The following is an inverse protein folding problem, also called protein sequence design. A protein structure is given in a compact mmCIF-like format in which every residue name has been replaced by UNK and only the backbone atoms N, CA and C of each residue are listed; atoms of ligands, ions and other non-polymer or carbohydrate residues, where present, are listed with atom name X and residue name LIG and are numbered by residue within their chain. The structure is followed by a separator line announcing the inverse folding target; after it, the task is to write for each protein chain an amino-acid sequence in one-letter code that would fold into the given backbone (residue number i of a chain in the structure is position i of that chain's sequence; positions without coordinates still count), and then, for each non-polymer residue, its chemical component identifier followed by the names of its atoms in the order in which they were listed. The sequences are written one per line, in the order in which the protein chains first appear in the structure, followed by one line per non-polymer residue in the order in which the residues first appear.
data_IF_795982232557
#
_entry.id   IF_795982232557
#
_cell.length_a   1.000
_cell.length_b   1.000
_cell.length_c   1.000
_cell.angle_alpha   90.00
_cell.angle_beta   90.00
_cell.angle_gamma   90.00
#
_symmetry.space_group_name_H-M   'P 1'
#
loop_
_entity.id
_entity.type
_entity.pdbx_description
1 polymer ?
#
# COMPACT_ATOMS: atom_id res chain seq x y z
N UNK A 1 7.95 2.31 -9.87
CA UNK A 1 9.36 1.61 -9.69
C UNK A 1 9.65 -0.22 -10.34
N UNK A 2 8.09 -0.91 -10.52
CA UNK A 2 7.91 -2.20 -11.53
C UNK A 2 8.32 -1.78 -12.49
N UNK A 3 7.93 -0.58 -13.51
CA UNK A 3 7.88 -0.60 -14.95
C UNK A 3 10.01 -0.45 -15.02
N UNK A 4 10.91 0.23 -14.28
CA UNK A 4 11.64 0.28 -14.17
C UNK A 4 12.76 -0.87 -14.51
N UNK A 5 11.75 -1.79 -13.09
CA UNK A 5 12.73 -2.71 -13.08
C UNK A 5 12.38 -4.16 -13.62
N UNK A 6 11.21 -3.70 -14.52
CA UNK A 6 10.89 -5.24 -15.56
C UNK A 6 11.62 -4.51 -16.94
N UNK A 7 11.73 -3.41 -17.35
CA UNK A 7 12.73 -2.87 -18.37
C UNK A 7 14.07 -3.47 -17.75
N UNK A 8 14.97 -3.02 -16.90
CA UNK A 8 15.89 -3.66 -16.55
C UNK A 8 16.08 -5.05 -16.77
N UNK A 9 15.48 -6.20 -16.27
CA UNK A 9 14.85 -7.36 -16.27
C UNK A 9 14.70 -7.41 -17.90
N UNK A 10 14.39 -6.82 -18.49
CA UNK A 10 14.48 -7.50 -20.27
C UNK A 10 15.38 -7.16 -20.92
N UNK A 11 16.64 -6.12 -20.51
CA UNK A 11 17.35 -5.81 -21.01
C UNK A 11 18.41 -6.86 -20.53
N UNK A 12 18.78 -7.72 -19.35
CA UNK A 12 19.79 -8.57 -19.05
C UNK A 12 19.25 -9.93 -19.30
N UNK A 13 18.15 -10.12 -19.74
CA UNK A 13 17.09 -11.31 -20.10
C UNK A 13 17.74 -11.34 -22.20
N UNK A 14 18.68 -9.92 -22.66
CA UNK A 14 19.28 -10.52 -23.79
C UNK A 14 18.20 -9.49 -24.68
N UNK A 15 16.86 -9.01 -24.49
CA UNK A 15 16.02 -8.49 -25.96
C UNK A 15 16.22 -6.81 -25.73
N UNK A 16 16.20 -6.61 -27.15
CA UNK A 16 16.10 -5.26 -27.62
C UNK A 16 15.05 -4.72 -26.99
N UNK A 17 15.27 -3.65 -25.75
CA UNK A 17 14.46 -3.19 -24.77
C UNK A 17 13.97 -1.26 -25.85
N UNK A 18 12.74 -1.21 -26.00
CA UNK A 18 12.50 0.11 -26.81
C UNK A 18 12.49 0.95 -25.55
N UNK A 19 13.21 1.05 -25.38
CA UNK A 19 13.47 2.48 -24.23
C UNK A 19 12.71 3.62 -24.12
N UNK A 20 12.15 4.10 -25.18
CA UNK A 20 11.21 5.75 -25.48
C UNK A 20 10.27 4.88 -24.86
N UNK A 21 9.42 3.93 -25.57
CA UNK A 21 8.85 3.44 -25.05
C UNK A 21 8.45 2.28 -23.90
N UNK A 22 9.36 2.12 -22.92
CA UNK A 22 9.48 2.07 -21.43
C UNK A 22 9.74 3.11 -20.59
N UNK A 23 9.86 4.54 -20.87
CA UNK A 23 9.38 5.67 -20.78
C UNK A 23 8.34 6.28 -21.10
N UNK A 24 7.97 5.85 -21.75
CA UNK A 24 5.89 6.45 -21.68
C UNK A 24 5.29 5.79 -21.12
N UNK A 25 5.60 4.40 -20.99
CA UNK A 25 4.84 3.85 -19.67
C UNK A 25 5.41 3.84 -18.63
N UNK A 26 6.03 4.16 -17.94
CA UNK A 26 6.78 4.59 -16.85
C UNK A 26 6.05 6.01 -16.36
N UNK A 27 5.73 6.88 -17.28
CA UNK A 27 4.94 8.27 -17.01
C UNK A 27 3.90 7.78 -17.32
N UNK A 28 3.10 6.82 -17.87
CA UNK A 28 1.90 6.33 -18.16
C UNK A 28 1.14 6.16 -16.83
N UNK A 29 2.21 5.03 -16.46
CA UNK A 29 1.70 4.56 -15.11
C UNK A 29 2.09 5.24 -13.91
N UNK A 30 2.64 6.65 -13.55
CA UNK A 30 2.96 7.74 -12.52
C UNK A 30 1.48 8.11 -12.57
N UNK A 31 1.00 8.49 -13.91
CA UNK A 31 -0.35 9.70 -14.23
C UNK A 31 -1.16 8.86 -14.04
N UNK A 32 -1.68 7.48 -14.36
CA UNK A 32 -2.53 6.50 -14.08
C UNK A 32 -2.61 6.32 -12.22
N UNK A 33 -1.28 6.51 -11.71
CA UNK A 33 -1.70 6.12 -10.09
C UNK A 33 -2.49 7.21 -9.76
N UNK A 34 -1.61 8.51 -10.05
CA UNK A 34 -1.79 9.95 -9.43
C UNK A 34 -3.64 9.50 -9.53
N UNK A 35 -3.96 9.19 -10.65
CA UNK A 35 -5.46 10.06 -11.01
C UNK A 35 -6.27 8.82 -10.27
N UNK A 36 -5.61 7.71 -9.96
CA UNK A 36 -6.49 6.60 -9.30
C UNK A 36 -6.86 7.16 -7.75
N UNK A 37 -5.73 7.80 -7.17
CA UNK A 37 -5.36 8.11 -5.92
C UNK A 37 -6.92 8.98 -5.74
N UNK A 38 -6.50 10.27 -6.56
CA UNK A 38 -7.45 11.49 -6.54
C UNK A 38 -8.74 11.12 -6.74
N UNK A 39 -9.36 9.86 -7.87
CA UNK A 39 -10.31 9.25 -7.70
C UNK A 39 -11.13 8.46 -5.93
N UNK A 40 -9.98 7.76 -5.64
CA UNK A 40 -10.16 6.81 -4.11
C UNK A 40 -10.94 8.28 -3.22
N UNK A 41 -9.83 9.03 -3.26
CA UNK A 41 -10.00 10.14 -2.29
C UNK A 41 -11.30 10.99 -2.25
N UNK A 42 -11.78 11.31 -3.59
CA UNK A 42 -12.74 11.63 -3.80
C UNK A 42 -13.98 10.61 -3.34
N UNK A 43 -14.16 9.63 -3.55
CA UNK A 43 -15.38 8.26 -3.03
C UNK A 43 -15.27 8.27 -1.79
N UNK A 44 -13.76 8.57 -1.06
CA UNK A 44 -13.76 8.30 0.36
C UNK A 44 -14.54 9.18 1.01
N UNK A 45 -13.97 10.32 0.52
CA UNK A 45 -14.96 11.72 1.18
C UNK A 45 -16.91 11.89 0.66
N UNK A 46 -17.18 11.34 -0.58
CA UNK A 46 -18.52 11.33 -0.59
C UNK A 46 -19.14 10.54 -0.32
N UNK A 47 -18.62 9.52 0.73
CA UNK A 47 -19.19 8.02 1.28
C UNK A 47 -18.55 8.53 2.75
N UNK A 48 -18.05 9.71 3.21
CA UNK A 48 -17.96 9.84 4.64
C UNK A 48 -16.71 8.40 5.32
N UNK A 49 -15.91 8.50 4.47
CA UNK A 49 -15.03 7.29 5.58
C UNK A 49 -14.07 8.24 5.72
N UNK A 50 -13.60 9.40 4.86
CA UNK A 50 -12.58 10.20 5.43
C UNK A 50 -13.56 11.06 6.21
N UNK A 51 -13.41 11.33 7.36
CA UNK A 51 -13.32 12.24 8.73
C UNK A 51 -12.25 12.99 9.39
N UNK A 52 -12.52 13.87 10.38
CA UNK A 52 -11.31 14.41 11.11
C UNK A 52 -10.81 13.46 11.90
N UNK A 53 -11.32 12.17 12.13
CA UNK A 53 -10.44 11.32 13.16
C UNK A 53 -9.62 10.60 12.02
N UNK A 54 -9.86 10.24 10.67
CA UNK A 54 -8.95 9.66 9.75
C UNK A 54 -7.39 9.94 10.22
N UNK A 55 -6.83 8.48 10.08
CA UNK A 55 -5.30 8.53 10.39
C UNK A 55 -4.60 9.57 8.99
N UNK A 56 -4.84 9.74 7.93
CA UNK A 56 -4.16 10.68 7.31
C UNK A 56 -5.03 11.92 6.86
N UNK A 57 -4.41 13.14 6.70
CA UNK A 57 -4.97 14.04 6.67
C UNK A 57 -5.65 13.90 5.38
N UNK A 58 -7.26 14.34 5.41
CA UNK A 58 -8.22 14.21 3.96
C UNK A 58 -8.10 15.53 4.11
N UNK A 59 -7.39 16.02 2.53
CA UNK A 59 -7.37 16.97 2.07
C UNK A 59 -8.49 17.38 1.52
N UNK A 60 -10.18 17.08 1.53
CA UNK A 60 -10.80 17.40 1.34
C UNK A 60 -11.49 17.33 2.35
N UNK A 61 -11.60 17.31 3.14
CA UNK A 61 -12.08 16.92 4.64
C UNK A 61 -11.72 18.62 5.66
N UNK A 62 -10.64 18.55 5.27
CA UNK A 62 -10.06 20.11 5.32
C UNK A 62 -10.16 21.49 4.87
N UNK A 63 -10.86 21.23 3.74
CA UNK A 63 -11.40 21.99 2.60
C UNK A 63 -10.38 22.52 1.64
N UNK A 64 -9.13 21.84 1.51
CA UNK A 64 -7.97 22.43 1.44
C UNK A 64 -8.07 22.59 -0.41
N UNK A 65 -9.22 21.72 -1.20
CA UNK A 65 -9.54 21.42 -2.01
C UNK A 65 -11.07 21.42 -2.21
N UNK A 66 -11.48 21.88 -3.55
CA UNK A 66 -13.22 21.62 -3.56
C UNK A 66 -13.13 19.99 -4.22
N UNK A 67 -13.94 19.04 -3.88
CA UNK A 67 -14.27 17.93 -4.42
C UNK A 67 -14.71 17.99 -5.90
N UNK A 68 -15.04 18.70 -6.46
CA UNK A 68 -15.09 19.07 -8.13
C UNK A 68 -14.08 19.35 -8.56
N UNK A 69 -13.18 19.80 -7.88
CA UNK A 69 -11.43 20.15 -8.59
C UNK A 69 -10.74 18.69 -8.29
N UNK A 70 -10.90 17.94 -7.71
CA UNK A 70 -10.45 16.41 -7.16
C UNK A 70 -11.01 15.81 -8.42
N UNK A 71 -12.40 16.00 -8.56
CA UNK A 71 -12.69 14.94 -10.09
C UNK A 71 -12.37 15.48 -11.28
N UNK A 72 -12.17 16.55 -11.74
CA UNK A 72 -11.78 16.90 -12.71
C UNK A 72 -10.50 16.80 -12.84
N UNK A 73 -9.51 16.78 -12.17
CA UNK A 73 -8.02 16.53 -11.79
C UNK A 73 -8.00 15.39 -12.34
N UNK A 74 -8.11 14.13 -11.61
CA UNK A 74 -8.67 13.25 -11.79
C UNK A 74 -9.15 12.63 -13.24
N UNK A 75 -9.84 13.64 -13.68
CA UNK A 75 -10.48 12.74 -15.06
C UNK A 75 -9.68 13.41 -15.91
N UNK A 76 -8.65 15.04 -15.50
CA UNK A 76 -7.57 14.92 -16.87
C UNK A 76 -6.33 14.49 -16.85
N UNK A 77 -6.01 13.40 -15.81
CA UNK A 77 -4.45 12.71 -15.91
C UNK A 77 -5.19 11.34 -16.29
N UNK A 78 -6.61 11.29 -16.09
CA UNK A 78 -6.95 9.90 -17.07
C UNK A 78 -6.67 10.34 -18.12
N UNK A 79 -7.24 10.93 -18.66
CA UNK A 79 -7.59 11.30 -20.39
C UNK A 79 -5.91 11.35 -20.73
N UNK A 80 -5.20 12.33 -20.18
CA UNK A 80 -3.58 12.20 -20.42
C UNK A 80 -2.89 11.08 -20.47
N UNK A 81 -2.81 10.19 -19.61
CA UNK A 81 -2.76 8.40 -19.35
C UNK A 81 -3.56 7.51 -20.52
N UNK A 82 -4.54 7.65 -20.85
CA UNK A 82 -5.12 7.36 -22.02
C UNK A 82 -4.60 7.83 -23.27
N UNK A 83 -4.38 9.30 -23.64
CA UNK A 83 -3.06 9.28 -24.62
C UNK A 83 -2.39 8.54 -24.81
N UNK A 84 -1.20 8.59 -23.59
CA UNK A 84 -0.42 7.74 -23.63
C UNK A 84 -0.38 6.34 -23.99
N UNK A 85 -1.56 5.69 -23.24
CA UNK A 85 -1.66 4.56 -23.57
C UNK A 85 -2.03 4.12 -25.28
N UNK A 86 -2.73 5.03 -25.66
CA UNK A 86 -3.14 4.86 -26.93
C UNK A 86 -1.83 5.05 -28.10
N UNK A 87 -1.01 5.70 -27.76
CA UNK A 87 0.34 6.20 -28.34
C UNK A 87 0.77 4.61 -27.95
N UNK A 88 1.07 4.16 -27.34
CA UNK A 88 2.32 3.51 -26.96
C UNK A 88 1.32 1.64 -27.51
N UNK A 89 -0.49 1.89 -28.03
CA UNK A 89 -0.96 1.00 -28.56
C UNK A 89 -0.70 1.28 -30.34
N UNK A 90 -0.24 2.61 -30.42
CA UNK A 90 -0.09 2.47 -32.17
C UNK A 90 1.97 2.39 -32.20
N UNK A 91 2.63 2.20 -31.28
CA UNK A 91 4.25 1.62 -31.03
C UNK A 91 4.09 0.57 -31.06
N UNK A 92 3.71 -0.43 -30.05
CA UNK A 92 3.51 -1.56 -29.48
C UNK A 92 3.02 -2.51 -30.12
N UNK A 93 1.85 -2.30 -30.85
CA UNK A 93 0.84 -3.06 -31.60
C UNK A 93 -1.03 -3.29 -30.19
N UNK A 94 -1.89 -3.58 -30.99
CA UNK A 94 -3.02 -3.29 -30.70
C UNK A 94 -3.44 -4.21 -29.32
N UNK A 95 -2.58 -5.79 -29.44
CA UNK A 95 -2.92 -6.35 -28.33
C UNK A 95 -2.51 -5.62 -26.95
N UNK A 96 -1.60 -4.22 -26.73
CA UNK A 96 -1.73 -3.87 -25.63
C UNK A 96 -2.94 -2.79 -25.23
N UNK A 97 -3.86 -2.58 -26.41
CA UNK A 97 -5.43 -2.21 -25.46
C UNK A 97 -5.67 -3.14 -24.67
N UNK A 98 -5.51 -4.16 -24.92
CA UNK A 98 -6.28 -5.30 -24.06
C UNK A 98 -5.64 -5.66 -22.36
N UNK A 99 -4.55 -4.96 -22.36
CA UNK A 99 -3.67 -5.00 -20.93
C UNK A 99 -4.31 -3.48 -20.52
N UNK A 100 -4.39 -2.20 -21.51
CA UNK A 100 -4.61 -1.23 -21.21
C UNK A 100 -6.05 -1.16 -20.46
N UNK A 101 -7.15 -1.48 -21.08
CA UNK A 101 -8.15 -1.52 -20.88
C UNK A 101 -8.64 -2.59 -19.64
N UNK A 102 -7.71 -3.66 -19.60
CA UNK A 102 -7.95 -4.50 -18.01
C UNK A 102 -7.71 -3.53 -16.67
N UNK A 103 -6.23 -2.79 -17.20
CA UNK A 103 -5.92 -1.95 -16.07
C UNK A 103 -6.74 -1.00 -15.64
N UNK A 104 -7.22 0.02 -16.69
CA UNK A 104 -8.61 1.32 -16.70
C UNK A 104 -9.57 0.39 -15.99
N UNK A 105 -10.08 -0.43 -16.22
CA UNK A 105 -11.32 -1.03 -15.64
C UNK A 105 -11.48 -1.32 -13.90
N UNK A 106 -9.98 -2.35 -13.58
CA UNK A 106 -8.75 -2.07 -12.68
C UNK A 106 -8.92 -1.17 -11.67
N UNK A 107 -7.86 -0.33 -12.27
CA UNK A 107 -7.72 1.60 -11.59
C UNK A 107 -9.21 2.11 -11.02
N UNK A 108 -10.05 1.81 -11.91
CA UNK A 108 -11.52 2.63 -11.79
C UNK A 108 -12.34 1.90 -10.70
N UNK A 109 -12.11 0.78 -10.80
CA UNK A 109 -12.80 0.01 -9.71
C UNK A 109 -12.38 -0.10 -8.25
N UNK A 110 -11.07 0.28 -8.35
CA UNK A 110 -10.36 -0.28 -6.44
C UNK A 110 -11.33 0.35 -5.43
N UNK A 111 -11.66 1.72 -5.45
CA UNK A 111 -12.65 2.18 -4.37
C UNK A 111 -13.89 1.32 -4.24
N UNK A 112 -14.68 0.26 -5.03
CA UNK A 112 -15.81 -0.15 -5.14
C UNK A 112 -14.63 -1.29 -4.62
N UNK A 113 -13.58 -2.85 -4.64
CA UNK A 113 -13.11 -3.74 -4.01
C UNK A 113 -12.68 -3.22 -2.90
N UNK A 114 -11.99 -1.89 -2.54
CA UNK A 114 -11.60 -1.86 -1.49
C UNK A 114 -12.31 -2.11 -0.09
N UNK A 115 -13.90 -1.58 -0.52
CA UNK A 115 -15.00 -2.33 0.46
C UNK A 115 -15.04 -3.42 0.67
N UNK A 116 -14.74 -4.41 -0.10
CA UNK A 116 -15.19 -5.93 -0.40
C UNK A 116 -14.23 -7.13 0.35
N UNK A 117 -12.91 -6.61 0.75
CA UNK A 117 -11.98 -7.64 1.54
C UNK A 117 -11.09 -7.73 0.48
N UNK A 118 -10.93 -7.61 -0.26
CA UNK A 118 -10.29 -7.59 -1.63
C UNK A 118 -9.33 -6.52 -2.10
N UNK A 119 -9.16 -5.66 -1.39
CA UNK A 119 -8.45 -4.58 -1.49
C UNK A 119 -7.05 -4.97 -1.91
N UNK A 120 -6.81 -5.72 -1.24
CA UNK A 120 -5.10 -6.64 -0.99
C UNK A 120 -4.79 -7.05 -2.53
N UNK A 121 -5.84 -7.81 -3.48
CA UNK A 121 -5.62 -8.64 -4.34
C UNK A 121 -5.74 -7.73 -5.28
N UNK A 122 -6.18 -6.52 -5.54
CA UNK A 122 -6.63 -5.49 -6.38
C UNK A 122 -5.15 -4.76 -6.66
N UNK A 123 -4.65 -4.50 -5.22
CA UNK A 123 -3.14 -3.56 -5.28
C UNK A 123 -2.07 -4.61 -5.78
N UNK A 124 -1.78 -5.76 -5.36
CA UNK A 124 -1.29 -6.65 -5.86
C UNK A 124 -1.53 -6.66 -7.35
N UNK A 125 -2.39 -7.14 -7.93
CA UNK A 125 -2.67 -6.89 -9.47
C UNK A 125 -2.50 -5.38 -9.99
N UNK A 126 -2.48 -4.31 -9.74
CA UNK A 126 -2.52 -3.46 -10.58
C UNK A 126 -1.15 -2.30 -10.11
N UNK A 127 -0.38 -2.89 -9.21
CA UNK A 127 0.74 -2.56 -8.91
C UNK A 127 2.13 -3.13 -8.88
N UNK A 128 1.46 -4.56 -8.73
CA UNK A 128 2.42 -5.63 -9.04
C UNK A 128 2.74 -6.06 -10.45
N UNK A 129 1.82 -6.57 -10.98
CA UNK A 129 1.34 -7.56 -12.01
C UNK A 129 1.04 -6.97 -13.40
N UNK A 130 0.28 -6.08 -13.30
CA UNK A 130 0.05 -5.58 -14.96
C UNK A 130 0.99 -5.09 -15.51
N UNK A 131 1.85 -3.67 -14.20
CA UNK A 131 2.93 -2.56 -14.46
C UNK A 131 4.13 -3.87 -15.58
N UNK A 132 4.22 -4.95 -15.07
CA UNK A 132 5.34 -5.48 -15.17
C UNK A 132 5.16 -6.32 -16.61
N UNK A 133 3.54 -6.72 -16.54
CA UNK A 133 3.43 -7.37 -17.98
C UNK A 133 3.14 -6.47 -18.93
N UNK A 134 2.33 -5.35 -18.89
CA UNK A 134 2.53 -4.36 -20.04
C UNK A 134 3.72 -3.72 -20.55
N UNK A 135 5.30 -3.42 -19.06
CA UNK A 135 5.95 -3.32 -19.78
C UNK A 135 6.80 -4.03 -20.43
N UNK A 136 6.64 -5.61 -20.38
CA UNK A 136 7.46 -6.99 -21.24
C UNK A 136 6.43 -6.39 -22.47
N UNK A 137 5.29 -6.28 -22.34
CA UNK A 137 4.37 -6.50 -23.73
C UNK A 137 5.04 -4.88 -24.42
N UNK A 138 5.24 -3.52 -23.91
CA UNK A 138 5.45 -2.05 -24.88
C UNK A 138 7.29 -2.53 -25.12
N UNK A 139 8.06 -3.16 -24.29
CA UNK A 139 9.34 -2.74 -24.54
C UNK A 139 10.17 -3.78 -24.95
N UNK A 140 9.95 -4.95 -25.06
CA UNK A 140 9.63 -6.21 -25.74
C UNK A 140 9.13 -6.61 -27.10
N UNK A 141 7.77 -6.18 -27.32
CA UNK A 141 6.81 -6.58 -27.93
C UNK A 141 6.04 -7.94 -28.16
N UNK A 142 6.11 -8.61 -26.91
CA UNK A 142 6.19 -9.67 -26.50
C UNK A 142 5.50 -9.75 -24.76
N UNK A 143 5.08 -10.74 -24.17
CA UNK A 143 4.94 -10.98 -22.54
C UNK A 143 6.19 -12.44 -22.59
N UNK A 144 7.07 -11.65 -21.91
CA UNK A 144 8.23 -13.16 -21.28
C UNK A 144 7.53 -13.15 -20.00
N UNK A 145 6.47 -14.17 -19.60
CA UNK A 145 6.19 -14.79 -18.42
C UNK A 145 6.86 -14.69 -17.38
N UNK A 146 8.58 -15.20 -17.93
CA UNK A 146 9.41 -14.73 -16.64
C UNK A 146 9.60 -14.02 -15.76
N UNK A 147 9.05 -12.33 -16.28
CA UNK A 147 9.01 -11.15 -15.57
C UNK A 147 7.99 -11.17 -14.45
N UNK A 148 7.17 -12.07 -14.28
CA UNK A 148 6.30 -12.27 -13.04
C UNK A 148 6.97 -12.63 -12.04
N UNK A 149 8.05 -12.61 -12.16
CA UNK A 149 9.11 -13.00 -10.64
C UNK A 149 9.58 -11.76 -9.80
N UNK A 150 9.26 -10.72 -11.06
CA UNK A 150 9.09 -9.08 -10.18
C UNK A 150 8.52 -8.56 -9.41
N UNK A 151 6.86 -9.48 -9.83
CA UNK A 151 5.35 -8.91 -9.17
C UNK A 151 5.45 -9.00 -7.78
N UNK A 152 5.90 -10.32 -7.33
CA UNK A 152 6.03 -11.44 -6.02
C UNK A 152 6.45 -9.98 -5.21
N UNK A 153 7.95 -9.37 -5.25
CA UNK A 153 8.81 -8.47 -3.77
C UNK A 153 8.01 -7.12 -4.37
N UNK A 154 7.95 -6.76 -5.50
CA UNK A 154 7.59 -5.25 -5.63
C UNK A 154 5.89 -5.22 -5.17
N UNK A 155 4.83 -6.29 -5.24
CA UNK A 155 3.49 -6.10 -4.63
C UNK A 155 3.62 -6.24 -3.70
N UNK A 156 4.30 -7.27 -3.16
CA UNK A 156 4.35 -7.55 -1.39
C UNK A 156 4.04 -6.31 -0.73
N UNK A 157 5.36 -5.44 -1.26
CA UNK A 157 5.67 -4.09 -0.39
C UNK A 157 4.42 -2.80 -0.74
N UNK A 158 3.67 -3.12 -2.21
CA UNK A 158 2.81 -1.98 -2.08
C UNK A 158 1.63 -2.54 -0.87
N UNK A 159 0.85 -4.48 -0.99
CA UNK A 159 0.39 -4.25 -0.30
C UNK A 159 0.74 -4.11 1.51
N UNK A 160 1.50 -4.46 1.60
CA UNK A 160 2.39 -3.96 3.51
C UNK A 160 1.49 -2.54 3.49
N UNK A 161 1.93 -1.54 2.76
CA UNK A 161 1.43 0.23 2.77
C UNK A 161 0.16 0.00 3.22
N UNK A 162 -0.92 -0.72 1.86
CA UNK A 162 -1.99 -0.80 2.29
C UNK A 162 -2.64 -1.19 3.63
N UNK A 163 -1.87 -2.70 3.77
CA UNK A 163 -2.17 -3.82 4.92
C UNK A 163 -1.92 -2.52 6.17
N UNK A 164 -0.51 -1.96 6.67
CA UNK A 164 -0.68 -1.33 7.43
C UNK A 164 -1.67 0.02 7.92
N UNK A 165 -2.34 0.67 6.81
CA UNK A 165 -3.46 1.66 6.90
C UNK A 165 -4.86 1.25 7.31
N UNK A 166 -4.86 -0.02 6.68
CA UNK A 166 -6.25 -0.46 7.11
C UNK A 166 -6.05 -1.23 8.62
N UNK A 167 -4.70 -1.58 9.02
CA UNK A 167 -4.66 -1.85 10.56
C UNK A 167 -4.89 -1.19 11.47
N UNK A 168 -4.55 0.14 10.95
CA UNK A 168 -4.45 1.39 11.87
C UNK A 168 -6.08 1.76 11.85
N UNK A 169 -6.58 2.01 10.63
CA UNK A 169 -8.01 2.15 10.72
C UNK A 169 -9.22 1.17 10.79
N UNK A 170 -8.75 -0.10 11.50
CA UNK A 170 -9.89 -0.76 11.30
C UNK A 170 -10.98 -0.35 12.48
N UNK A 171 -10.66 0.94 13.25
CA UNK A 171 -12.36 1.52 13.93
C UNK A 171 -12.89 2.31 13.07
N UNK A 172 -12.22 3.09 12.31
CA UNK A 172 -13.13 4.09 11.54
C UNK A 172 -13.81 3.54 10.70
N UNK A 173 -12.86 2.37 10.01
CA UNK A 173 -13.41 1.69 8.90
C UNK A 173 -14.59 1.19 9.05
N UNK A 174 -14.52 0.39 9.82
CA UNK A 174 -15.58 -0.27 10.88
C UNK A 174 -17.11 0.52 10.89
N UNK A 175 -17.03 1.85 11.41
CA UNK A 175 -17.65 2.66 11.44
C UNK A 175 -18.63 2.87 10.08
N UNK A 176 -17.44 3.40 9.46
CA UNK A 176 -18.42 3.43 8.08
C UNK A 176 -18.29 2.66 7.28
N UNK A 177 -18.99 1.06 7.71
CA UNK A 177 -19.23 0.12 7.22
C UNK A 177 -18.37 -0.52 5.98
N UNK A 178 -16.89 -0.17 5.92
CA UNK A 178 -16.21 -1.03 5.34
C UNK A 178 -15.67 -2.15 5.37
N UNK A 179 -14.97 -2.96 4.84
CA UNK A 179 -14.29 -4.45 5.31
C UNK A 179 -13.44 -4.25 4.77
N UNK A 180 -12.13 -4.76 5.68
CA UNK A 180 -11.25 -4.84 5.65
C UNK A 180 -10.43 -6.19 5.56
N UNK A 181 -9.42 -6.14 5.21
CA UNK A 181 -8.75 -7.55 5.09
C UNK A 181 -8.12 -7.17 6.85
N UNK A 182 -7.57 -6.58 7.01
CA UNK A 182 -7.33 -6.86 8.49
C UNK A 182 -8.24 -6.87 9.63
N UNK A 183 -9.78 -6.50 9.35
CA UNK A 183 -10.95 -6.32 10.15
C UNK A 183 -11.38 -7.85 10.15
N UNK A 184 -11.17 -8.57 8.96
CA UNK A 184 -11.22 -10.25 8.99
C UNK A 184 -10.38 -11.04 9.88
N UNK A 185 -9.13 -10.63 10.22
CA UNK A 185 -7.97 -11.39 10.32
C UNK A 185 -8.04 -10.94 11.84
N UNK A 186 -8.20 -9.76 12.36
CA UNK A 186 -8.11 -9.32 13.61
C UNK A 186 -6.94 -8.13 13.80
N UNK A 187 -6.69 -7.39 14.63
CA UNK A 187 -5.38 -6.46 14.49
C UNK A 187 -3.92 -7.64 14.96
N UNK A 188 -4.40 -8.65 15.96
CA UNK A 188 -2.87 -9.28 16.36
C UNK A 188 -2.48 -9.76 14.96
N UNK A 189 -3.25 -10.43 14.08
CA UNK A 189 -2.70 -11.33 13.08
C UNK A 189 -2.27 -10.56 11.66
N UNK A 190 -3.31 -9.18 12.03
CA UNK A 190 -2.76 -8.30 10.38
C UNK A 190 -1.13 -7.56 11.06
N UNK A 191 -0.96 -7.54 12.26
CA UNK A 191 0.46 -7.01 12.71
C UNK A 191 1.42 -8.42 12.15
N UNK A 192 1.30 -9.66 12.59
CA UNK A 192 1.71 -10.65 12.23
C UNK A 192 2.03 -10.62 10.77
N UNK A 193 1.09 -10.40 10.06
CA UNK A 193 1.30 -10.57 8.37
C UNK A 193 1.85 -9.36 8.03
N UNK A 194 2.08 -8.13 8.61
CA UNK A 194 2.38 -7.34 7.87
C UNK A 194 4.37 -7.44 8.69
N UNK A 195 4.44 -8.16 9.83
CA UNK A 195 6.00 -8.20 9.48
C UNK A 195 6.31 -9.40 8.95
N UNK A 196 5.53 -10.46 8.10
CA UNK A 196 5.87 -10.96 7.29
C UNK A 196 5.90 -10.58 6.15
N UNK A 197 5.51 -9.41 5.77
CA UNK A 197 5.54 -8.92 4.17
C UNK A 197 6.86 -7.90 4.22
N UNK A 198 7.11 -7.79 5.49
CA UNK A 198 8.90 -6.85 5.56
C UNK A 198 9.44 -7.85 5.08
N UNK A 199 9.38 -9.57 5.50
CA UNK A 199 10.99 -10.31 5.13
C UNK A 199 10.53 -11.64 3.52
N UNK A 200 9.30 -11.13 3.32
CA UNK A 200 8.82 -12.21 2.11
C UNK A 200 9.76 -11.59 0.93
N UNK A 201 9.69 -10.30 0.56
CA UNK A 201 10.49 -9.79 -0.96
C UNK A 201 12.07 -10.12 -1.17
N UNK A 202 12.53 -10.47 0.14
CA UNK A 202 13.91 -10.82 0.67
C UNK A 202 13.72 -12.09 0.23
N UNK A 203 13.60 -12.80 0.77
CA UNK A 203 13.46 -14.46 0.96
C UNK A 203 12.69 -14.62 -0.85
N UNK A 204 11.98 -14.21 -1.86
CA UNK A 204 10.95 -14.39 -2.84
C UNK A 204 13.13 -14.21 -4.04
N UNK A 205 12.98 -12.77 -3.55
CA UNK A 205 14.68 -12.70 -4.20
C UNK A 205 15.60 -13.53 -4.26
N UNK A 206 15.96 -13.90 -3.14
CA UNK A 206 17.35 -15.18 -2.51
C UNK A 206 16.72 -16.42 -3.33
N UNK A 207 15.52 -16.79 -3.27
CA UNK A 207 14.84 -17.98 -3.85
C UNK A 207 15.28 -18.18 -5.16
N UNK A 208 14.63 -16.61 -5.82
CA UNK A 208 14.55 -16.29 -7.59
C UNK A 208 15.90 -16.44 -7.65
N UNK A 209 16.92 -15.90 -7.09
CA UNK A 209 18.45 -15.98 -7.54
C UNK A 209 19.21 -17.33 -7.47
N UNK A 210 18.31 -18.35 -6.50
CA UNK A 210 18.91 -20.01 -6.55
C UNK A 210 18.43 -20.32 -7.77
N UNK A 211 17.65 -20.50 -8.11
CA UNK A 211 16.29 -20.86 -9.33
C UNK A 211 16.82 -20.52 -10.72
N UNK A 212 18.22 -19.74 -10.78
CA UNK A 212 18.03 -18.60 -11.72
C UNK A 212 17.22 -17.94 -12.70
N UNK A 213 16.63 -17.45 -11.81
CA UNK A 213 15.24 -16.37 -12.43
C UNK A 213 15.60 -15.38 -12.65
N UNK A 214 16.56 -14.83 -11.15
CA UNK A 214 16.85 -13.40 -11.14
C UNK A 214 18.88 -14.03 -11.17
N UNK A 215 19.56 -12.37 -11.67
CA UNK A 215 21.30 -12.51 -11.51
C UNK A 215 21.68 -12.59 -9.82
N UNK A 216 22.36 -13.22 -9.67
CA UNK A 216 23.29 -13.06 -8.34
C UNK A 216 23.32 -11.42 -8.21
N UNK A 217 23.29 -10.63 -9.18
CA UNK A 217 23.45 -9.32 -8.84
C UNK A 217 22.19 -8.35 -8.13
N UNK A 218 20.78 -8.89 -8.31
CA UNK A 218 19.73 -8.92 -7.82
C UNK A 218 19.73 -8.74 -5.94
N UNK A 219 20.52 -9.51 -5.86
CA UNK A 219 20.92 -9.36 -3.89
C UNK A 219 21.19 -8.08 -3.48
N UNK A 220 21.57 -7.48 -4.56
CA UNK A 220 22.23 -5.62 -4.15
C UNK A 220 20.77 -5.31 -3.54
N UNK A 221 19.52 -6.08 -3.33
CA UNK A 221 18.57 -5.05 -2.36
C UNK A 221 18.32 -5.28 -1.17
N UNK A 222 19.02 -6.41 -0.54
CA UNK A 222 19.98 -6.96 0.24
C UNK A 222 20.00 -5.66 1.39
N UNK A 223 20.78 -4.69 1.26
CA UNK A 223 21.33 -3.84 1.22
C UNK A 223 20.32 -2.54 2.14
N UNK A 224 18.89 -3.01 1.93
CA UNK A 224 17.92 -1.85 2.20
C UNK A 224 17.43 -3.06 3.55
N UNK A 225 17.85 -4.46 3.60
CA UNK A 225 17.35 -5.53 5.01
C UNK A 225 16.96 -4.67 6.27
N UNK A 226 18.35 -3.87 6.78
CA UNK A 226 18.12 -2.98 7.77
C UNK A 226 16.84 -2.20 8.11
N UNK A 227 16.58 -1.42 7.28
CA UNK A 227 14.92 -0.74 7.29
C UNK A 227 14.29 -1.24 7.24
N UNK A 228 13.73 -2.75 6.49
CA UNK A 228 12.78 -3.72 6.64
C UNK A 228 12.76 -4.20 8.43
N UNK A 229 14.07 -4.29 8.58
CA UNK A 229 13.86 -5.05 10.29
C UNK A 229 13.96 -3.88 11.17
N UNK A 230 13.98 -2.59 11.30
CA UNK A 230 13.25 -1.62 11.74
C UNK A 230 11.98 -1.46 11.85
N UNK A 231 11.56 -1.39 10.75
CA UNK A 231 9.86 -1.24 10.22
C UNK A 231 9.39 -2.71 10.88
N UNK A 232 9.46 -3.83 10.88
CA UNK A 232 9.18 -4.76 11.51
C UNK A 232 9.44 -5.32 13.03
N UNK A 233 10.49 -4.49 13.60
CA UNK A 233 10.90 -4.23 15.01
C UNK A 233 9.74 -3.28 15.39
N UNK A 234 9.33 -1.86 14.98
CA UNK A 234 8.81 -1.14 15.45
C UNK A 234 7.05 -1.81 15.18
N UNK A 235 6.49 -2.61 14.32
CA UNK A 235 5.28 -3.06 14.35
C UNK A 235 5.09 -4.15 15.54
N UNK A 236 6.63 -5.13 15.95
CA UNK A 236 6.64 -6.11 17.40
C UNK A 236 6.04 -5.27 18.25
N UNK A 237 6.21 -4.17 18.01
CA UNK A 237 6.09 -3.29 19.92
C UNK A 237 4.56 -3.50 20.13
N UNK A 238 3.87 -3.82 19.24
CA UNK A 238 2.18 -4.26 19.11
C UNK A 238 2.00 -5.22 20.58
N UNK A 239 2.40 -6.62 20.55
CA UNK A 239 3.04 -7.06 21.41
C UNK A 239 3.45 -7.15 22.83
N UNK A 240 4.16 -5.74 22.92
CA UNK A 240 4.52 -5.58 24.67
C UNK A 240 3.34 -5.32 24.96
N UNK A 241 2.46 -4.53 25.13
CA UNK A 241 1.22 -4.38 25.91
C UNK A 241 0.26 -5.41 26.03
N UNK A 242 0.32 -6.24 25.12
CA UNK A 242 -0.41 -7.79 25.72
C UNK A 242 -0.01 -8.78 26.49
N UNK A 243 1.59 -8.89 26.46
CA UNK A 243 2.18 -9.80 27.32
C UNK A 243 2.41 -9.25 28.92
N UNK A 244 1.80 -8.16 28.96
CA UNK A 244 1.06 -7.88 30.69
C UNK A 244 -0.07 -8.59 31.31
N UNK A 245 -0.84 -8.71 30.06
CA UNK A 245 -2.37 -9.13 30.34
C UNK A 245 -2.79 -10.89 30.55
N UNK A 246 -1.81 -11.75 29.88
CA UNK A 246 -1.62 -12.94 29.91
C UNK A 246 -0.59 -14.18 30.88
N UNK A 247 -0.44 -13.29 32.23
CA UNK A 247 0.24 -13.48 33.28
C UNK A 247 -0.67 -13.51 34.16
N UNK A 248 -1.36 -14.66 34.58
CA UNK A 248 -1.40 -15.12 36.15
C UNK A 248 -3.33 -14.41 36.57
N UNK A 249 -4.19 -14.85 35.98
CA UNK A 249 -5.48 -14.47 36.64
C UNK A 249 -6.48 -16.03 36.04
N UNK A 250 -6.27 -17.43 37.04
CA UNK A 250 -7.62 -18.03 37.60
C UNK A 250 -8.12 -17.30 38.14
N UNK A 251 -8.92 -16.26 37.61
CA UNK A 251 -10.45 -16.07 38.71
C UNK A 251 -11.56 -17.45 38.42
N UNK A 252 -11.88 -17.59 39.86
CA UNK A 252 -13.12 -18.32 39.72
C UNK A 252 -14.34 -17.04 39.73
N UNK A 253 -15.64 -18.19 39.23
CA UNK A 253 -16.44 -17.84 38.80
C UNK A 253 -17.63 -17.62 40.41
N UNK A 254 -17.77 -16.17 40.40
CA UNK A 254 -19.28 -16.18 41.16
C UNK A 254 -19.79 -14.46 41.01
N UNK A 255 -20.74 -14.69 41.03
CA UNK A 255 -21.90 -13.66 40.80
C UNK A 255 -21.79 -12.43 41.42
N UNK A 256 -22.64 -11.37 40.84
CA UNK A 256 -23.10 -9.91 40.96
C UNK A 256 -24.06 -9.09 39.86
N UNK A 257 -24.89 -9.67 40.31
CA UNK A 257 -26.34 -8.43 39.55
C UNK A 257 -26.37 -6.90 40.58
N UNK A 258 -26.35 -5.90 39.93
CA UNK A 258 -26.66 -5.22 40.35
C UNK A 258 -26.76 -3.97 39.35
N UNK A 259 -27.73 -3.32 39.43
CA UNK A 259 -28.61 -2.44 39.32
C UNK A 259 -28.10 -1.12 38.08
N UNK A 260 -29.47 -0.64 37.46
CA UNK A 260 -29.58 0.72 37.02
C UNK A 260 -29.92 1.78 38.01
N UNK A 261 -29.68 3.00 37.45
CA UNK A 261 -30.25 3.55 38.12
C UNK A 261 -29.30 5.00 38.27
N UNK A 262 -29.81 6.42 37.42
CA UNK A 262 -29.74 7.59 37.78
C UNK A 262 -29.57 8.83 36.63
N UNK A 263 -30.81 9.00 36.42
CA UNK A 263 -30.76 10.53 35.66
C UNK A 263 -30.27 11.94 35.82
N UNK A 264 -29.35 12.67 35.78
CA UNK A 264 -28.82 13.72 36.37
C UNK A 264 -28.18 14.98 35.64
N UNK A 265 -29.16 16.02 34.89
CA UNK A 265 -29.09 17.22 34.89
C UNK A 265 -28.25 17.35 33.60
N UNK A 266 -28.46 18.55 32.95
CA UNK A 266 -28.40 19.86 31.82
C UNK A 266 -27.66 20.98 32.75
N UNK A 267 -26.48 21.72 33.10
CA UNK A 267 -26.24 22.94 33.26
C UNK A 267 -25.21 23.53 32.42
N UNK A 268 -25.50 24.78 32.23
CA UNK A 268 -24.69 25.04 30.80
C UNK A 268 -23.41 25.91 31.17
N UNK A 269 -22.40 26.16 30.78
CA UNK A 269 -21.68 26.72 30.45
C UNK A 269 -20.65 27.27 29.83
N UNK A 270 -20.41 28.46 29.33
CA UNK A 270 -19.93 28.91 28.33
C UNK A 270 -18.45 27.97 27.26
N UNK A 271 -18.83 28.35 26.04
CA UNK A 271 -17.69 27.63 25.18
C UNK A 271 -16.30 28.97 25.02
N UNK A 272 -15.46 28.63 25.78
CA UNK A 272 -13.79 29.02 25.44
C UNK A 272 -13.15 28.17 24.21
N UNK A 273 -13.10 28.91 23.03
CA UNK A 273 -12.19 28.23 22.20
C UNK A 273 -11.12 28.45 22.55
N UNK A 274 -10.29 27.33 23.20
CA UNK A 274 -9.32 26.81 23.24
C UNK A 274 -8.61 25.90 21.53
N UNK A 275 -7.52 25.86 21.30
CA UNK A 275 -7.12 25.23 20.39
C UNK A 275 -7.37 23.58 20.78
N UNK A 276 -8.19 22.60 19.77
CA UNK A 276 -7.93 21.31 20.07
C UNK A 276 -7.34 20.50 18.95
N UNK A 277 -5.86 20.51 19.52
CA UNK A 277 -5.25 18.96 19.12
C UNK A 277 -6.11 18.19 19.69
N UNK A 278 -6.66 17.64 18.47
CA UNK A 278 -7.01 15.95 19.36
C UNK A 278 -6.03 15.38 19.56
N UNK A 279 -5.50 15.16 20.88
CA UNK A 279 -4.78 14.55 21.36
C UNK A 279 -5.23 12.91 21.85
N UNK A 280 -5.19 12.03 21.05
CA UNK A 280 -5.05 10.31 20.80
C UNK A 280 -3.74 10.38 22.29
N UNK A 281 -4.70 10.45 23.23
CA UNK A 281 -3.19 9.36 24.28
C UNK A 281 -2.67 8.74 23.85
N UNK A 282 -1.21 8.30 23.34
CA UNK A 282 -0.48 7.44 22.74
C UNK A 282 -0.23 6.80 24.21
N UNK A 283 -0.46 5.32 23.86
CA UNK A 283 0.09 4.43 24.93
C UNK A 283 1.48 4.02 24.60
N UNK A 284 2.49 4.52 25.54
CA UNK A 284 3.71 4.39 25.40
C UNK A 284 4.47 3.22 26.83
N UNK A 285 5.58 2.30 25.80
CA UNK A 285 6.23 1.97 26.58
C UNK A 285 7.04 2.92 27.82
N UNK A 286 7.75 1.75 28.76
CA UNK A 286 8.67 2.60 30.10
C UNK A 286 10.01 3.18 29.04
N UNK A 287 9.97 3.37 27.80
CA UNK A 287 11.02 3.54 26.97
C UNK A 287 10.64 4.96 26.01
N UNK A 288 9.70 5.13 26.20
CA UNK A 288 8.39 6.74 25.83
C UNK A 288 8.59 6.36 24.19
N UNK A 289 8.28 5.11 23.35
CA UNK A 289 7.93 4.78 22.41
C UNK A 289 6.33 4.12 22.49
N UNK A 290 5.71 4.30 20.99
CA UNK A 290 4.19 3.95 20.82
C UNK A 290 4.50 2.80 21.15
N UNK A 291 3.14 1.83 21.55
CA UNK A 291 3.40 0.18 21.57
C UNK A 291 1.66 0.29 21.35
N UNK A 292 0.96 -1.05 21.49
CA UNK A 292 0.21 -1.59 20.95
C UNK A 292 -0.55 -0.93 19.42
N UNK A 293 -1.14 -1.08 19.10
CA UNK A 293 -2.15 -0.71 17.46
C UNK A 293 -1.31 0.74 17.34
N UNK A 294 -0.73 1.35 17.90
CA UNK A 294 -0.07 3.12 17.88
C UNK A 294 0.95 3.07 17.54
N UNK A 295 2.10 1.32 17.81
CA UNK A 295 3.28 0.77 16.97
C UNK A 295 3.36 1.03 15.72
N UNK A 296 1.76 0.64 14.91
CA UNK A 296 1.73 0.53 13.33
C UNK A 296 1.70 2.05 12.80
N UNK A 297 1.38 3.03 13.56
CA UNK A 297 1.94 4.58 13.26
C UNK A 297 2.63 4.84 12.44
N UNK A 298 2.63 5.51 11.15
CA UNK A 298 3.91 6.17 10.35
C UNK A 298 4.35 4.69 9.60
N UNK A 299 4.22 3.81 9.72
CA UNK A 299 4.89 2.44 8.65
C UNK A 299 4.46 2.46 7.43
N UNK A 300 3.08 2.80 7.23
CA UNK A 300 2.82 2.77 5.80
C UNK A 300 3.52 3.96 5.08
N UNK A 301 4.10 4.89 5.22
CA UNK A 301 4.90 5.93 4.97
C UNK A 301 6.53 5.50 4.54
N UNK A 302 7.11 4.74 5.91
CA UNK A 302 8.22 4.04 5.70
C UNK A 302 8.12 2.85 5.29
N UNK A 303 7.26 2.03 5.00
CA UNK A 303 7.13 0.86 3.68
C UNK A 303 7.16 1.57 2.57
N UNK A 304 6.74 2.62 1.96
CA UNK A 304 6.81 3.47 0.66
C UNK A 304 8.13 3.57 0.31
N UNK A 305 9.00 4.06 1.41
CA UNK A 305 10.38 4.48 1.28
C UNK A 305 11.19 3.46 1.33
N UNK A 306 10.81 2.46 1.98
CA UNK A 306 11.76 0.96 2.18
C UNK A 306 11.39 0.31 0.74
N UNK A 307 9.92 0.28 0.31
CA UNK A 307 9.75 -0.11 -1.03
C UNK A 307 10.30 0.73 -2.49
N UNK A 308 10.61 1.88 -2.05
CA UNK A 308 11.39 2.78 -3.37
C UNK A 308 12.99 2.40 -2.85
N UNK A 309 13.85 2.36 -2.07
CA UNK A 309 15.07 1.77 -2.02
C UNK A 309 15.16 0.19 -2.43
N UNK A 310 14.18 -0.52 -2.36
CA UNK A 310 14.39 -2.12 -2.54
C UNK A 310 14.27 -1.83 -3.88
N UNK A 311 13.53 -1.09 -4.49
CA UNK A 311 13.12 -1.27 -5.95
C UNK A 311 14.30 -0.73 -6.56
N UNK A 312 15.20 0.42 -6.11
CA UNK A 312 16.23 1.17 -6.58
C UNK A 312 17.39 -0.06 -6.75
N UNK A 313 17.48 -0.72 -5.46
CA UNK A 313 18.32 -1.33 -5.59
C UNK A 313 18.33 -2.59 -6.45
N UNK A 314 17.30 -3.53 -6.71
CA UNK A 314 17.10 -4.46 -7.41
C UNK A 314 17.18 -4.12 -8.96
N UNK A 315 16.69 -3.20 -9.12
CA UNK A 315 16.60 -2.53 -10.66
C UNK A 315 18.33 -1.84 -11.02
N UNK A 316 19.18 -1.43 -10.25
CA UNK A 316 20.39 -1.52 -10.21
C UNK A 316 21.29 -2.45 -10.19
N UNK A 317 21.04 -3.65 -9.26
CA UNK A 317 21.69 -4.93 -9.76
C UNK A 317 21.37 -5.44 -10.57
N UNK A 318 20.06 -5.78 -11.42
CA UNK A 318 19.34 -6.10 -12.58
C UNK A 318 20.12 -5.11 -13.71
N UNK A 319 20.31 -4.20 -13.60
CA UNK A 319 21.09 -3.51 -14.71
C UNK A 319 22.80 -3.39 -14.63
N UNK A 320 23.67 -3.78 -13.60
CA UNK A 320 25.07 -4.62 -13.50
C UNK A 320 24.28 -5.60 -14.02
N UNK A 321 23.77 -6.50 -13.90
CA UNK A 321 23.79 -7.59 -14.73
C UNK A 321 23.36 -8.09 -15.92
N UNK A 322 23.11 -6.47 -16.49
CA UNK A 322 22.80 -6.59 -17.94
C UNK A 322 23.71 -6.36 -18.61
N UNK A 323 25.39 -5.58 -18.26
CA UNK A 323 26.27 -5.13 -18.36
C UNK A 323 27.22 -6.16 -18.55
N UNK A 324 27.42 -6.98 -17.98
CA UNK A 324 28.60 -8.33 -17.37
C UNK A 324 27.93 -9.54 -17.95
#
# INVERSE_FOLDING_TARGET
MPVVAASVYLAWKGYDVKWVCAALALVGNVIFHAAGNLLSDWWDYRKGVDNEEAYAIPNLVFHHFEPREYLCFSGLLFAVGIAIGLLLTVLSGWKLLIIGVIGFILAASYSFFKFRDMGDIFVFTCFGVLPVIGTSFVAAGFIDWSILVLSLPLGIFTIAVLHDNNTVDIATDKASGIHTLPMLLGERTSVKLYIAYMAVPYIAVIVFCIIGLLPFWALVCILSAPVAYKNASQAARYFRVSGGADGSGLVDGSGGAGSFGGAGNFDGAACEVSGVSGGRSVEEASDGRPVGREAMLGLDQKTAQLHLIFSVLLAAGLAVAAIF
#
